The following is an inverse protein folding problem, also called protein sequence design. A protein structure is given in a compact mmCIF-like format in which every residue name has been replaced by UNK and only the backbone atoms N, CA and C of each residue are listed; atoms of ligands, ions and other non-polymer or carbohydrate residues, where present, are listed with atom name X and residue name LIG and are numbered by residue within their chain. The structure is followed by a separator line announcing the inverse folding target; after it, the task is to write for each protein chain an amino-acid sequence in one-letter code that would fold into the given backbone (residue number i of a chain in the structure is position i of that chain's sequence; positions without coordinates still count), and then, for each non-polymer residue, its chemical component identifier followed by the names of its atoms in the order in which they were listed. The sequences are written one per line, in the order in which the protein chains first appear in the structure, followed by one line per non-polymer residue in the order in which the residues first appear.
data_IF_942763335408
#
_entry.id   IF_942763335408
#
_cell.length_a   1.000
_cell.length_b   1.000
_cell.length_c   1.000
_cell.angle_alpha   90.00
_cell.angle_beta   90.00
_cell.angle_gamma   90.00
#
_symmetry.space_group_name_H-M   'P 1'
#
loop_
_entity.id
_entity.type
_entity.pdbx_description
1 polymer ?
#
# COMPACT_ATOMS: atom_id res chain seq x y z
N UNK A 1 -23.45 -15.59 -11.40
CA UNK A 1 -22.87 -14.35 -11.68
C UNK A 1 -23.68 -13.35 -13.05
N UNK A 2 -23.70 -12.31 -12.16
CA UNK A 2 -24.27 -11.35 -12.80
C UNK A 2 -23.29 -9.92 -13.56
N UNK A 3 -23.33 -9.82 -14.53
CA UNK A 3 -22.42 -8.74 -15.05
C UNK A 3 -22.92 -7.20 -15.99
N UNK A 4 -22.41 -6.47 -15.34
CA UNK A 4 -23.33 -5.05 -15.25
C UNK A 4 -22.28 -3.97 -16.01
N UNK A 5 -22.54 -3.73 -17.38
CA UNK A 5 -21.35 -3.04 -18.08
C UNK A 5 -22.17 -1.48 -18.26
N UNK A 6 -21.49 -0.69 -18.03
CA UNK A 6 -22.09 0.47 -17.28
C UNK A 6 -21.39 1.98 -18.60
N UNK A 7 -22.22 2.11 -19.60
CA UNK A 7 -22.14 2.23 -20.84
C UNK A 7 -22.52 4.17 -20.90
N UNK A 8 -23.09 4.47 -19.77
CA UNK A 8 -23.45 5.79 -19.73
C UNK A 8 -23.27 6.96 -18.19
N UNK A 9 -22.69 8.32 -18.45
CA UNK A 9 -22.33 8.81 -17.50
C UNK A 9 -23.79 8.25 -16.38
N UNK A 10 -22.89 8.37 -14.99
CA UNK A 10 -23.92 8.42 -13.69
C UNK A 10 -23.27 9.36 -12.59
N UNK A 11 -24.72 9.99 -12.32
CA UNK A 11 -24.09 11.10 -11.38
C UNK A 11 -24.67 11.33 -9.76
N UNK A 12 -24.76 9.28 -9.44
CA UNK A 12 -25.73 8.84 -8.36
C UNK A 12 -24.11 7.97 -7.86
N UNK A 13 -24.15 6.85 -6.47
CA UNK A 13 -23.88 6.19 -6.05
C UNK A 13 -24.33 4.70 -6.93
N UNK A 14 -23.60 3.88 -7.39
CA UNK A 14 -23.36 2.67 -8.09
C UNK A 14 -23.78 1.35 -7.16
N UNK A 15 -24.40 0.74 -6.55
CA UNK A 15 -24.31 -0.43 -5.61
C UNK A 15 -24.06 -1.71 -6.44
N UNK A 16 -22.98 -2.41 -6.18
CA UNK A 16 -22.52 -3.56 -6.64
C UNK A 16 -23.33 -4.51 -5.36
N UNK A 17 -23.49 -5.52 -6.94
CA UNK A 17 -24.74 -6.76 -5.81
C UNK A 17 -23.40 -8.16 -5.46
N UNK A 18 -23.96 -9.02 -4.77
CA UNK A 18 -23.26 -10.00 -4.48
C UNK A 18 -22.90 -10.54 -5.98
N UNK A 19 -21.86 -11.39 -6.05
CA UNK A 19 -21.14 -12.22 -7.33
C UNK A 19 -21.56 -11.42 -8.14
N UNK A 20 -21.43 -9.98 -8.33
CA UNK A 20 -21.46 -9.36 -9.63
C UNK A 20 -19.81 -9.39 -10.43
N UNK A 21 -20.06 -9.03 -11.50
CA UNK A 21 -18.84 -8.10 -12.13
C UNK A 21 -19.28 -6.65 -12.75
N UNK A 22 -18.62 -5.63 -12.19
CA UNK A 22 -19.41 -4.38 -13.03
C UNK A 22 -17.75 -3.97 -13.80
N UNK A 23 -18.20 -2.88 -15.35
CA UNK A 23 -17.54 -2.54 -15.88
C UNK A 23 -17.54 -1.12 -16.41
N UNK A 24 -16.82 -0.22 -16.07
CA UNK A 24 -16.80 1.22 -16.20
C UNK A 24 -16.50 1.01 -17.46
N UNK A 25 -16.80 1.92 -18.63
CA UNK A 25 -16.29 1.89 -20.19
C UNK A 25 -15.65 3.22 -20.27
N UNK A 26 -14.74 3.44 -21.17
CA UNK A 26 -13.83 4.19 -21.29
C UNK A 26 -14.82 5.44 -21.78
N UNK A 27 -14.35 6.47 -21.04
CA UNK A 27 -15.21 7.90 -21.80
C UNK A 27 -16.56 7.87 -20.84
N UNK A 28 -16.53 7.00 -20.35
CA UNK A 28 -17.84 6.88 -19.16
C UNK A 28 -17.28 7.91 -18.18
N UNK A 29 -18.09 8.59 -17.40
CA UNK A 29 -17.73 8.83 -16.07
C UNK A 29 -19.19 8.51 -14.56
N UNK A 30 -17.99 8.66 -13.84
CA UNK A 30 -19.32 8.84 -12.20
C UNK A 30 -19.15 9.72 -11.98
N UNK A 31 -19.38 10.65 -11.22
CA UNK A 31 -19.48 11.31 -10.34
C UNK A 31 -20.41 11.60 -9.19
N UNK A 32 -20.07 11.31 -8.12
CA UNK A 32 -20.57 12.06 -7.16
C UNK A 32 -20.01 12.76 -5.83
N UNK A 33 -21.22 13.65 -5.80
CA UNK A 33 -21.11 14.71 -5.37
C UNK A 33 -20.90 14.40 -3.53
N UNK A 34 -22.19 13.98 -3.39
CA UNK A 34 -22.26 13.47 -1.64
C UNK A 34 -21.26 13.06 -1.07
N UNK A 35 -20.99 13.85 0.21
CA UNK A 35 -19.73 14.14 0.95
C UNK A 35 -19.62 12.35 1.77
N UNK A 36 -20.53 12.06 1.76
CA UNK A 36 -20.85 10.33 2.60
C UNK A 36 -20.67 9.31 1.51
N UNK A 37 -21.60 9.35 0.41
CA UNK A 37 -21.71 8.15 0.11
C UNK A 37 -20.57 8.46 -1.50
N UNK A 38 -20.17 6.74 -1.12
CA UNK A 38 -19.40 6.35 -2.48
C UNK A 38 -19.81 6.28 -3.90
N UNK A 39 -18.72 6.40 -4.84
CA UNK A 39 -18.86 6.87 -6.07
C UNK A 39 -19.28 4.30 -5.99
N UNK A 40 -19.02 3.53 -6.01
CA UNK A 40 -18.91 2.62 -6.05
C UNK A 40 -18.96 1.94 -4.86
N UNK A 41 -20.39 1.17 -4.51
CA UNK A 41 -20.48 0.82 -3.01
C UNK A 41 -20.79 -0.92 -3.04
N UNK A 42 -19.69 -1.74 -2.64
CA UNK A 42 -20.02 -3.09 -2.55
C UNK A 42 -19.90 -3.41 -0.74
N UNK A 43 -21.62 -3.13 -0.15
CA UNK A 43 -22.02 -3.52 1.12
C UNK A 43 -21.85 -5.03 1.71
N UNK A 44 -21.61 -6.22 1.13
CA UNK A 44 -22.12 -7.36 1.20
C UNK A 44 -20.52 -8.28 1.58
N UNK A 45 -20.57 -9.08 1.91
CA UNK A 45 -19.37 -10.06 1.98
C UNK A 45 -19.18 -11.05 0.94
N UNK A 46 -19.87 -11.23 0.32
CA UNK A 46 -19.29 -12.34 -1.28
C UNK A 46 -18.76 -11.68 -2.51
N UNK A 47 -18.54 -12.49 -3.34
CA UNK A 47 -17.06 -12.24 -4.35
C UNK A 47 -17.88 -11.07 -5.09
N UNK A 48 -17.29 -9.96 -5.51
CA UNK A 48 -17.26 -8.80 -6.45
C UNK A 48 -16.22 -8.94 -7.37
N UNK A 49 -16.25 -8.05 -8.28
CA UNK A 49 -15.27 -7.67 -9.05
C UNK A 49 -15.53 -5.93 -9.88
N UNK A 50 -15.03 -5.33 -9.45
CA UNK A 50 -14.92 -4.01 -10.20
C UNK A 50 -13.42 -3.33 -11.30
N UNK A 51 -14.27 -3.42 -12.36
CA UNK A 51 -13.27 -2.64 -13.16
C UNK A 51 -13.29 -1.33 -13.96
N UNK A 52 -12.84 -0.53 -13.72
CA UNK A 52 -13.01 1.05 -14.00
C UNK A 52 -11.54 1.47 -15.14
N UNK A 53 -12.66 1.33 -16.92
CA UNK A 53 -11.76 1.64 -17.66
C UNK A 53 -12.01 3.21 -17.91
N UNK A 54 -12.77 3.99 -17.74
CA UNK A 54 -13.55 5.82 -17.75
C UNK A 54 -13.08 5.91 -16.30
N UNK A 55 -13.64 7.38 -16.03
CA UNK A 55 -13.27 8.08 -14.78
C UNK A 55 -15.03 8.18 -13.45
N UNK A 56 -13.87 7.97 -12.57
CA UNK A 56 -14.67 8.00 -11.21
C UNK A 56 -13.99 9.24 -10.73
N UNK A 57 -15.13 9.86 -9.94
CA UNK A 57 -14.45 11.12 -9.31
C UNK A 57 -16.13 11.52 -8.01
N UNK A 58 -15.08 11.41 -7.08
CA UNK A 58 -16.16 11.61 -5.62
C UNK A 58 -15.61 12.55 -4.56
N UNK A 59 -16.59 12.93 -4.00
CA UNK A 59 -16.06 13.98 -2.82
C UNK A 59 -15.67 13.03 -1.89
N UNK A 60 -16.67 12.06 -1.26
CA UNK A 60 -15.93 11.01 -0.24
C UNK A 60 -15.45 9.89 -0.94
N UNK A 61 -15.17 8.65 -0.70
CA UNK A 61 -14.34 7.50 -1.30
C UNK A 61 -15.08 7.31 -2.66
N UNK A 62 -14.21 7.01 -3.70
CA UNK A 62 -14.67 6.48 -5.18
C UNK A 62 -15.37 5.12 -4.62
N UNK A 63 -14.65 3.75 -4.60
CA UNK A 63 -14.80 2.45 -4.41
C UNK A 63 -14.35 2.08 -3.09
N UNK A 64 -16.04 1.66 -2.58
CA UNK A 64 -15.69 1.10 -0.88
C UNK A 64 -16.19 -0.40 -1.17
N UNK A 65 -15.56 -1.64 -0.93
CA UNK A 65 -15.84 -2.78 -1.40
C UNK A 65 -15.63 -3.44 -0.41
N UNK A 66 -16.82 -4.20 0.08
CA UNK A 66 -17.07 -4.76 0.98
C UNK A 66 -17.96 -4.71 2.74
N UNK A 67 -18.51 -5.32 3.12
CA UNK A 67 -19.08 -4.97 4.53
C UNK A 67 -18.04 -4.81 5.81
N UNK A 68 -17.32 -5.92 5.78
CA UNK A 68 -16.43 -5.63 7.14
C UNK A 68 -15.42 -6.94 7.36
N UNK A 69 -14.26 -6.67 7.92
CA UNK A 69 -13.17 -6.68 7.70
C UNK A 69 -13.08 -8.49 7.55
N UNK A 70 -13.79 -9.19 8.22
CA UNK A 70 -13.66 -10.62 8.60
C UNK A 70 -13.91 -11.76 7.19
N UNK A 71 -14.55 -11.54 6.03
CA UNK A 71 -15.03 -12.14 5.41
C UNK A 71 -13.92 -12.54 4.28
N UNK A 72 -13.51 -13.50 3.62
CA UNK A 72 -12.64 -13.99 2.97
C UNK A 72 -12.84 -14.58 1.39
N UNK A 73 -13.79 -13.91 1.08
CA UNK A 73 -14.11 -14.08 -0.33
C UNK A 73 -13.41 -12.90 -1.36
N UNK A 74 -13.14 -13.31 -2.01
CA UNK A 74 -12.34 -12.45 -2.83
C UNK A 74 -13.34 -11.59 -3.53
N UNK A 75 -12.67 -9.51 -3.21
CA UNK A 75 -12.87 -9.02 -4.26
C UNK A 75 -11.88 -8.68 -4.92
N UNK A 76 -11.89 -8.19 -6.31
CA UNK A 76 -10.63 -7.78 -7.17
C UNK A 76 -11.30 -6.26 -7.39
N UNK A 77 -10.45 -5.36 -7.87
CA UNK A 77 -10.52 -3.83 -8.35
C UNK A 77 -9.61 -4.19 -9.41
N UNK A 78 -9.63 -3.56 -10.43
CA UNK A 78 -8.91 -3.30 -11.53
C UNK A 78 -9.27 -1.94 -11.95
N UNK A 79 -8.06 -1.17 -11.93
CA UNK A 79 -7.94 0.31 -12.94
C UNK A 79 -7.23 0.14 -13.76
N UNK A 80 -8.00 0.21 -15.19
CA UNK A 80 -7.26 -0.07 -16.25
C UNK A 80 -6.16 1.39 -16.69
N UNK A 81 -5.44 1.30 -17.55
CA UNK A 81 -4.54 2.18 -18.37
C UNK A 81 -5.52 3.72 -18.55
N UNK A 82 -6.25 3.59 -18.95
CA UNK A 82 -7.53 5.13 -19.35
C UNK A 82 -8.09 5.24 -18.13
N UNK A 83 -8.04 4.38 -16.79
CA UNK A 83 -8.70 4.32 -15.79
C UNK A 83 -8.82 5.65 -14.79
N UNK A 84 -9.48 5.90 -14.47
CA UNK A 84 -9.30 7.04 -13.18
C UNK A 84 -10.31 7.35 -11.98
N UNK A 85 -9.45 6.85 -10.87
CA UNK A 85 -10.18 7.00 -9.50
C UNK A 85 -9.79 7.84 -8.76
N UNK A 86 -10.62 8.77 -8.60
CA UNK A 86 -10.25 10.02 -7.71
C UNK A 86 -11.43 10.48 -6.46
N UNK A 87 -10.92 10.40 -5.64
CA UNK A 87 -11.47 10.88 -4.25
C UNK A 87 -10.70 12.29 -3.85
N UNK A 88 -11.82 13.05 -3.33
CA UNK A 88 -11.39 14.77 -3.42
C UNK A 88 -10.95 14.51 -1.49
N UNK A 89 -11.35 13.83 -0.82
CA UNK A 89 -11.64 13.99 0.51
C UNK A 89 -11.33 12.65 1.14
N UNK A 90 -11.65 11.46 0.70
CA UNK A 90 -12.32 10.34 0.97
C UNK A 90 -10.69 9.22 0.84
N UNK A 91 -10.91 7.90 0.33
CA UNK A 91 -10.63 7.37 -0.10
C UNK A 91 -10.60 7.09 -1.83
N UNK A 92 -9.19 7.00 -2.19
CA UNK A 92 -9.60 6.33 -4.25
C UNK A 92 -10.41 5.36 -3.94
N UNK A 93 -9.40 3.99 -2.98
CA UNK A 93 -10.42 2.79 -2.83
C UNK A 93 -9.87 2.41 -1.41
N UNK A 94 -11.43 1.87 -0.91
CA UNK A 94 -11.19 1.28 0.19
C UNK A 94 -11.76 0.49 0.11
N UNK A 95 -10.73 -0.83 0.17
CA UNK A 95 -10.93 -2.58 0.93
C UNK A 95 -10.97 -2.50 2.01
N UNK A 96 -12.70 -3.31 2.29
CA UNK A 96 -12.65 -4.06 3.75
C UNK A 96 -12.45 -5.43 3.84
N UNK A 97 -11.89 -6.07 2.74
CA UNK A 97 -11.63 -7.58 3.07
C UNK A 97 -10.53 -8.30 2.62
N UNK A 98 -10.19 -9.15 3.80
CA UNK A 98 -8.95 -9.86 3.38
C UNK A 98 -9.22 -10.64 1.85
N UNK A 99 -7.70 -10.94 1.88
CA UNK A 99 -7.55 -11.81 0.52
C UNK A 99 -8.54 -11.15 -0.82
N UNK A 100 -8.25 -9.71 -0.61
CA UNK A 100 -8.51 -8.98 -1.60
C UNK A 100 -7.41 -8.38 -2.79
N UNK A 101 -7.43 -8.02 -3.81
CA UNK A 101 -6.68 -8.13 -5.01
C UNK A 101 -6.81 -6.68 -5.74
N UNK A 102 -5.62 -6.14 -5.51
CA UNK A 102 -6.02 -4.82 -6.66
C UNK A 102 -5.06 -4.12 -7.67
N UNK A 103 -5.24 -4.37 -8.84
CA UNK A 103 -4.54 -4.25 -10.17
C UNK A 103 -4.68 -2.74 -10.43
N UNK A 104 -3.58 -1.70 -10.71
CA UNK A 104 -3.72 -0.44 -11.02
C UNK A 104 -2.62 -0.16 -12.04
N UNK A 105 -3.19 -0.21 -13.36
CA UNK A 105 -2.94 0.20 -14.48
C UNK A 105 -2.80 1.94 -14.75
N UNK A 106 -4.32 2.21 -13.94
CA UNK A 106 -4.59 3.62 -14.32
C UNK A 106 -3.61 4.48 -13.57
N UNK A 107 -5.00 5.61 -12.82
CA UNK A 107 -4.52 6.81 -11.92
C UNK A 107 -5.86 6.09 -10.85
N UNK A 108 -5.24 6.24 -9.59
CA UNK A 108 -5.70 6.41 -8.17
C UNK A 108 -5.42 7.54 -7.02
N UNK A 109 -6.58 8.23 -6.91
CA UNK A 109 -5.86 9.38 -5.93
C UNK A 109 -7.05 9.72 -5.05
N UNK A 110 -6.62 9.90 -4.08
CA UNK A 110 -7.48 10.04 -2.53
C UNK A 110 -7.21 11.28 -1.38
N UNK A 111 -7.98 11.66 -1.19
CA UNK A 111 -7.86 13.14 -0.59
C UNK A 111 -6.72 12.88 0.48
N UNK A 112 -7.54 11.65 0.80
CA UNK A 112 -6.60 10.58 2.48
C UNK A 112 -5.84 9.60 2.00
N UNK A 113 -6.09 8.95 1.83
CA UNK A 113 -5.44 7.47 0.82
C UNK A 113 -5.70 7.39 -0.67
N UNK A 114 -4.78 6.74 -1.48
CA UNK A 114 -5.25 6.19 -2.76
C UNK A 114 -5.25 4.91 -2.66
N UNK A 115 -5.09 3.98 -1.98
CA UNK A 115 -5.22 3.12 -1.40
C UNK A 115 -5.46 3.31 0.12
N UNK A 116 -6.68 1.82 0.75
CA UNK A 116 -6.82 1.64 2.21
C UNK A 116 -7.34 0.76 2.42
N UNK A 117 -6.48 0.12 3.25
CA UNK A 117 -7.29 -1.15 3.64
C UNK A 117 -7.58 -1.33 4.96
N UNK A 118 -9.15 -0.92 5.15
CA UNK A 118 -9.71 -0.82 6.20
C UNK A 118 -9.19 -1.63 7.71
N UNK A 119 -9.29 -1.59 8.77
CA UNK A 119 -9.43 -1.75 10.11
C UNK A 119 -9.70 -3.53 10.00
N UNK A 120 -8.84 -4.15 10.49
CA UNK A 120 -9.19 -5.99 10.56
C UNK A 120 -9.26 -6.48 9.15
N UNK A 121 -8.94 -6.66 8.03
CA UNK A 121 -8.01 -6.97 6.22
C UNK A 121 -6.89 -7.35 7.12
N UNK A 122 -6.66 -8.67 6.94
CA UNK A 122 -5.84 -9.17 7.09
C UNK A 122 -5.48 -9.67 5.62
N UNK A 123 -3.76 -9.32 5.53
CA UNK A 123 -3.23 -10.24 4.09
C UNK A 123 -4.29 -9.70 2.60
N UNK A 124 -3.26 -8.48 1.79
CA UNK A 124 -3.84 -8.33 -0.02
C UNK A 124 -2.84 -8.57 -0.64
N UNK A 125 -3.32 -8.25 -1.87
CA UNK A 125 -2.79 -8.18 -3.22
C UNK A 125 -2.75 -6.82 -3.50
N UNK A 126 -1.56 -6.14 -3.89
CA UNK A 126 -1.56 -4.82 -4.48
C UNK A 126 -0.60 -4.67 -6.13
N UNK A 127 -0.85 -5.06 -7.07
CA UNK A 127 0.01 -4.67 -7.96
C UNK A 127 -0.19 -3.35 -8.57
N UNK A 128 0.72 -2.20 -8.51
CA UNK A 128 0.77 -1.09 -9.35
C UNK A 128 2.11 -0.60 -10.51
N UNK A 129 1.42 -0.74 -11.76
CA UNK A 129 2.27 -0.37 -13.02
C UNK A 129 1.55 1.15 -13.24
N UNK A 130 0.72 1.64 -12.53
CA UNK A 130 0.41 3.27 -13.02
C UNK A 130 0.58 4.07 -11.67
N UNK A 131 -0.58 4.96 -12.03
CA UNK A 131 0.03 6.16 -10.47
C UNK A 131 -1.08 5.59 -9.18
N UNK A 132 -0.70 5.90 -7.83
CA UNK A 132 -1.46 5.82 -6.98
C UNK A 132 -0.75 7.59 -6.58
N UNK A 133 -1.89 8.20 -5.78
CA UNK A 133 -1.71 9.50 -4.77
C UNK A 133 -2.48 9.46 -3.97
N UNK A 134 -1.47 10.47 -2.65
CA UNK A 134 -2.68 11.08 -2.16
C UNK A 134 -2.79 12.60 -1.71
N UNK A 135 -3.38 13.33 -1.37
CA UNK A 135 -3.06 14.80 -1.15
C UNK A 135 -2.48 15.44 0.26
N UNK A 136 -3.15 14.18 1.23
CA UNK A 136 -3.28 14.30 2.57
C UNK A 136 -2.41 13.87 3.41
N UNK A 137 -2.80 12.04 3.25
CA UNK A 137 -1.93 11.24 3.81
C UNK A 137 -1.44 10.47 3.10
N UNK A 138 -1.28 8.80 2.60
CA UNK A 138 -0.53 7.59 2.73
C UNK A 138 -0.88 7.68 0.90
N UNK A 139 -0.09 7.27 0.45
CA UNK A 139 -0.12 6.94 -0.93
C UNK A 139 -1.44 5.20 -0.88
N UNK A 140 -0.65 4.53 -0.13
CA UNK A 140 -1.66 3.07 0.34
C UNK A 140 -1.48 2.97 2.05
N UNK A 141 -2.39 2.74 2.52
CA UNK A 141 -2.55 2.49 4.16
C UNK A 141 -3.25 1.66 4.23
N UNK A 142 -2.29 0.90 5.26
CA UNK A 142 -2.81 -0.50 5.90
C UNK A 142 -3.57 -0.17 7.87
N UNK A 143 -4.41 -0.67 7.91
CA UNK A 143 -4.60 0.03 9.22
C UNK A 143 -4.45 -1.33 10.00
N UNK A 144 -4.34 -2.29 10.14
CA UNK A 144 -4.41 -3.86 10.37
C UNK A 144 -5.40 -4.77 11.72
N UNK A 145 -5.22 -5.30 11.91
CA UNK A 145 -6.25 -5.80 13.15
C UNK A 145 -5.67 -5.67 14.30
N UNK A 146 -6.11 -4.46 14.99
CA UNK A 146 -5.61 -4.53 16.67
C UNK A 146 -6.34 -5.50 16.78
N UNK A 147 -5.17 -6.35 17.46
CA UNK A 147 -5.22 -7.45 19.13
C UNK A 147 -5.31 -8.81 18.60
N UNK A 148 -3.83 -9.27 18.43
CA UNK A 148 -3.86 -10.72 19.09
C UNK A 148 -4.13 -11.96 17.97
N UNK A 149 -3.93 -11.95 16.83
CA UNK A 149 -3.49 -12.94 15.79
C UNK A 149 -2.37 -12.95 15.00
N UNK A 150 -1.58 -13.84 14.48
CA UNK A 150 -0.92 -13.37 13.54
C UNK A 150 -0.89 -12.91 12.45
N UNK A 151 0.14 -11.74 12.58
CA UNK A 151 -0.06 -10.69 11.15
C UNK A 151 -0.39 -11.50 10.06
N UNK A 152 -1.00 -11.48 9.32
CA UNK A 152 -1.04 -11.26 7.41
C UNK A 152 -0.40 -11.08 7.02
N UNK A 153 -0.09 -11.05 5.60
CA UNK A 153 0.88 -10.97 4.81
C UNK A 153 0.07 -10.27 3.39
N UNK A 154 0.77 -8.98 3.64
CA UNK A 154 0.38 -7.70 2.55
C UNK A 154 1.71 -7.93 1.31
N UNK A 155 0.88 -8.21 0.13
CA UNK A 155 2.14 -8.32 -0.86
C UNK A 155 1.77 -7.44 -1.99
N UNK A 156 2.72 -6.47 -1.90
CA UNK A 156 2.87 -5.36 -2.88
C UNK A 156 3.59 -5.33 -4.06
N UNK A 157 3.46 -4.94 -4.90
CA UNK A 157 4.41 -4.96 -6.42
C UNK A 157 4.29 -3.50 -7.07
N UNK A 158 5.38 -2.32 -6.42
CA UNK A 158 4.98 -1.48 -7.44
C UNK A 158 6.12 -1.74 -8.37
N UNK A 159 5.64 -1.05 -9.62
CA UNK A 159 6.51 -1.12 -11.16
C UNK A 159 5.71 0.58 -11.51
N UNK A 160 4.78 1.09 -11.31
CA UNK A 160 4.50 2.68 -11.04
C UNK A 160 5.62 3.79 -10.38
N UNK A 161 4.36 4.37 -10.49
CA UNK A 161 4.58 5.98 -9.05
C UNK A 161 3.53 6.01 -8.20
N UNK A 162 3.82 5.56 -6.67
CA UNK A 162 3.31 6.01 -5.44
C UNK A 162 4.02 7.16 -5.14
N UNK A 163 2.99 8.49 -4.58
CA UNK A 163 3.69 9.78 -4.17
C UNK A 163 2.30 10.14 -3.42
N UNK A 164 3.08 10.53 -1.83
CA UNK A 164 1.90 10.97 -1.00
C UNK A 164 2.55 12.13 -0.07
N UNK A 165 1.43 12.75 0.47
CA UNK A 165 1.66 14.20 1.34
C UNK A 165 2.23 13.53 2.82
N UNK A 166 2.11 12.22 3.18
CA UNK A 166 2.82 12.14 4.44
C UNK A 166 3.26 10.76 4.35
N UNK A 167 3.06 8.93 3.92
CA UNK A 167 3.82 7.60 3.73
C UNK A 167 3.84 7.56 2.16
N UNK A 168 4.70 7.29 1.94
CA UNK A 168 4.40 6.36 0.40
C UNK A 168 3.77 4.95 0.30
N UNK A 169 3.97 4.23 1.19
CA UNK A 169 2.99 3.42 2.05
C UNK A 169 3.63 3.10 3.30
N UNK A 170 2.19 3.47 4.47
CA UNK A 170 2.13 2.48 5.29
C UNK A 170 1.57 1.53 5.67
N UNK A 171 1.98 0.61 6.61
CA UNK A 171 1.37 -0.81 7.36
C UNK A 171 1.39 -1.03 8.86
N UNK A 172 0.06 -1.48 9.46
CA UNK A 172 0.46 -0.80 10.61
C UNK A 172 -0.01 -2.88 11.14
N UNK A 173 0.52 -2.93 12.05
CA UNK A 173 0.35 -3.82 12.63
C UNK A 173 0.26 -5.59 12.12
N UNK A 174 0.76 -5.45 10.59
CA UNK A 174 0.59 -6.85 9.78
C UNK A 174 1.78 -6.58 8.91
N UNK A 175 2.19 -7.82 8.70
CA UNK A 175 3.67 -8.17 7.75
C UNK A 175 3.46 -7.78 5.97
N UNK A 176 4.37 -7.03 6.07
CA UNK A 176 4.44 -6.69 4.54
C UNK A 176 5.85 -7.07 3.48
N UNK A 177 5.19 -8.32 2.16
CA UNK A 177 6.17 -8.23 1.59
C UNK A 177 6.39 -7.17 0.34
N UNK A 178 7.09 -6.37 0.14
CA UNK A 178 7.28 -5.02 -1.05
C UNK A 178 8.02 -5.89 -1.50
N UNK A 179 8.44 -5.03 -3.07
CA UNK A 179 9.10 -5.37 -4.17
C UNK A 179 8.44 -4.08 -4.49
N UNK A 180 9.27 -3.36 -5.13
CA UNK A 180 9.75 -1.62 -6.05
C UNK A 180 10.48 -2.22 -6.91
N UNK A 181 9.85 -1.60 -7.97
CA UNK A 181 10.73 -1.53 -9.51
C UNK A 181 10.62 -0.13 -9.93
N UNK A 182 9.67 0.47 -9.51
CA UNK A 182 9.21 2.19 -9.99
C UNK A 182 9.27 3.24 -8.69
N UNK A 183 8.84 4.45 -8.59
CA UNK A 183 8.85 5.10 -7.06
C UNK A 183 8.00 4.97 -6.01
N UNK A 184 8.71 5.20 -5.19
CA UNK A 184 8.13 5.51 -3.92
C UNK A 184 8.54 6.61 -2.82
N UNK A 185 7.43 7.65 -2.88
CA UNK A 185 7.81 9.06 -2.42
C UNK A 185 6.78 9.48 -1.40
N UNK A 186 7.49 9.38 -0.54
CA UNK A 186 6.66 10.03 0.64
C UNK A 186 6.90 11.40 1.34
N UNK A 187 6.17 12.30 1.36
CA UNK A 187 6.93 13.54 2.06
C UNK A 187 7.36 13.19 3.60
N UNK A 188 6.97 12.50 4.19
CA UNK A 188 7.42 12.18 5.41
C UNK A 188 8.39 10.59 5.24
N UNK A 189 7.78 9.49 5.18
CA UNK A 189 8.40 8.35 4.95
C UNK A 189 8.43 7.46 4.00
N UNK A 190 9.14 7.02 3.03
CA UNK A 190 8.98 5.73 2.13
C UNK A 190 7.82 4.90 2.03
N UNK A 191 8.65 3.83 3.05
CA UNK A 191 7.61 2.53 3.55
C UNK A 191 7.92 3.27 5.45
N UNK A 192 6.70 2.45 5.64
CA UNK A 192 6.47 2.72 7.16
C UNK A 192 6.04 1.52 7.67
N UNK A 193 6.32 0.68 8.03
CA UNK A 193 5.88 -0.47 8.76
C UNK A 193 5.81 -0.53 10.44
N UNK A 194 4.55 0.00 11.01
CA UNK A 194 4.77 -0.04 12.46
C UNK A 194 4.63 -1.42 13.06
N UNK A 195 5.57 -1.28 14.08
CA UNK A 195 5.17 -2.64 14.58
C UNK A 195 4.46 -2.26 15.47
N UNK A 196 3.95 -3.59 16.19
CA UNK A 196 3.06 -3.70 17.58
C UNK A 196 3.44 -5.30 18.38
N UNK A 197 4.14 -4.88 19.24
CA UNK A 197 5.40 -5.83 19.91
C UNK A 197 4.57 -6.92 20.57
N UNK A 198 2.83 -7.11 20.70
CA UNK A 198 2.51 -8.30 20.80
C UNK A 198 2.20 -9.10 19.40
N UNK A 199 2.55 -8.49 18.03
CA UNK A 199 3.00 -9.58 16.99
C UNK A 199 4.08 -9.58 16.19
N UNK A 200 3.96 -10.84 15.88
CA UNK A 200 5.88 -11.15 14.81
C UNK A 200 5.98 -10.20 13.00
N UNK A 201 5.11 -9.39 13.47
CA UNK A 201 5.33 -8.18 11.66
C UNK A 201 6.56 -7.88 11.75
N UNK A 202 6.68 -8.23 10.09
CA UNK A 202 7.98 -7.73 9.90
C UNK A 202 7.46 -7.41 8.25
N UNK A 203 8.66 -7.13 7.80
CA UNK A 203 9.08 -6.19 6.43
C UNK A 203 9.96 -6.86 5.77
N UNK A 204 9.84 -7.53 4.21
CA UNK A 204 10.50 -8.03 3.52
C UNK A 204 10.57 -7.18 2.23
N UNK A 205 11.70 -6.29 2.10
CA UNK A 205 11.47 -5.27 0.90
C UNK A 205 12.66 -5.98 0.11
N UNK A 206 12.18 -6.06 -1.10
CA UNK A 206 13.21 -5.79 -2.59
C UNK A 206 12.98 -4.28 -3.18
N UNK A 207 14.17 -3.86 -3.06
CA UNK A 207 13.92 -2.50 -3.75
C UNK A 207 14.91 -2.66 -5.09
N UNK A 208 14.45 -2.19 -6.32
CA UNK A 208 15.33 -1.75 -7.29
C UNK A 208 15.12 -0.68 -8.17
N UNK A 209 14.00 -0.11 -7.55
CA UNK A 209 13.69 1.42 -8.20
C UNK A 209 14.02 2.27 -6.95
N UNK A 210 13.00 3.70 -6.90
CA UNK A 210 13.52 4.43 -5.85
C UNK A 210 12.64 4.81 -4.79
N UNK A 211 12.74 4.57 -3.46
CA UNK A 211 12.48 5.13 -2.26
C UNK A 211 12.67 6.07 -1.72
N UNK A 212 11.83 7.07 -1.21
CA UNK A 212 11.82 8.67 -0.59
C UNK A 212 11.23 8.88 0.00
N UNK A 213 11.76 8.68 1.41
CA UNK A 213 11.21 9.96 2.49
C UNK A 213 11.84 11.19 2.55
N UNK A 214 11.44 12.18 3.12
CA UNK A 214 11.90 13.18 3.23
C UNK A 214 13.04 13.25 4.55
N UNK A 215 13.16 12.22 5.36
CA UNK A 215 13.75 11.78 6.18
C UNK A 215 14.49 10.57 6.52
N UNK A 216 13.28 9.96 6.37
CA UNK A 216 13.29 7.93 6.77
C UNK A 216 12.81 7.49 5.35
N UNK A 217 13.72 6.70 4.59
CA UNK A 217 13.19 5.81 3.12
C UNK A 217 12.39 4.91 3.88
N UNK A 218 13.17 4.14 4.55
CA UNK A 218 12.19 2.86 5.27
C UNK A 218 12.32 3.37 6.76
N UNK A 219 11.29 2.56 7.22
CA UNK A 219 10.68 3.32 8.60
C UNK A 219 10.16 1.44 9.12
N UNK A 220 11.03 0.75 9.10
CA UNK A 220 10.14 -0.76 9.87
C UNK A 220 11.15 -1.25 11.26
N UNK A 221 10.26 -0.29 11.82
CA UNK A 221 10.21 -0.62 13.20
C UNK A 221 9.68 -2.26 14.17
N UNK A 222 9.36 -2.97 12.98
CA UNK A 222 9.34 -4.41 13.34
C UNK A 222 10.01 -5.50 13.97
N UNK A 223 9.76 -6.91 14.14
CA UNK A 223 10.69 -7.56 13.92
C UNK A 223 11.91 -7.99 13.22
N UNK A 224 12.24 -9.16 13.04
CA UNK A 224 12.92 -9.81 11.95
C UNK A 224 13.17 -9.35 10.45
N UNK A 225 13.23 -8.00 9.91
CA UNK A 225 12.85 -7.43 9.11
C UNK A 225 14.03 -7.74 8.15
N UNK A 226 13.67 -7.33 6.45
CA UNK A 226 14.61 -7.62 5.75
C UNK A 226 14.70 -6.86 4.64
N UNK A 227 15.83 -5.87 4.47
CA UNK A 227 15.85 -5.19 3.49
C UNK A 227 16.81 -5.95 2.05
N UNK A 228 16.87 -5.23 0.83
CA UNK A 228 17.59 -5.89 -0.22
C UNK A 228 17.24 -4.73 -0.99
N UNK A 229 18.64 -3.75 -0.91
CA UNK A 229 18.30 -2.46 -1.94
C UNK A 229 19.57 -2.47 -3.23
N UNK A 230 19.01 -2.78 -4.32
CA UNK A 230 19.78 -2.57 -5.53
C UNK A 230 19.81 -1.17 -6.13
N UNK A 231 18.39 -0.99 -5.86
CA UNK A 231 18.50 0.84 -6.35
C UNK A 231 18.42 1.65 -5.56
N UNK A 232 17.35 2.75 -5.21
CA UNK A 232 18.25 3.97 -5.02
C UNK A 232 17.22 4.31 -3.60
N UNK A 233 17.87 4.34 -2.09
CA UNK A 233 16.61 4.95 -1.12
C UNK A 233 17.25 6.34 -0.60
N UNK A 234 16.17 6.80 -0.57
CA UNK A 234 16.82 8.55 -0.49
C UNK A 234 16.23 8.73 1.11
N UNK A 235 17.10 8.63 2.13
CA UNK A 235 16.14 8.83 3.52
C UNK A 235 17.16 7.81 4.32
N UNK A 236 16.93 8.16 5.45
CA UNK A 236 17.33 7.30 6.74
C UNK A 236 16.66 5.75 6.83
N UNK A 237 17.42 4.00 6.92
CA UNK A 237 16.52 3.51 6.99
C UNK A 237 16.90 2.95 8.86
N UNK A 238 15.18 2.43 9.46
CA UNK A 238 15.23 1.94 10.51
C UNK A 238 14.57 1.29 10.64
N UNK A 239 15.33 -0.44 11.18
CA UNK A 239 14.71 -1.58 11.03
C UNK A 239 14.09 -2.03 12.55
N UNK A 240 14.76 -1.40 13.62
CA UNK A 240 13.84 -1.86 14.51
C UNK A 240 14.55 -2.87 15.82
N UNK A 241 13.72 -3.78 16.32
CA UNK A 241 13.85 -4.54 17.10
C UNK A 241 14.13 -6.02 16.31
N UNK A 242 14.42 -7.00 16.45
CA UNK A 242 14.74 -8.40 16.30
C UNK A 242 15.97 -8.30 15.64
N UNK A 243 15.99 -10.00 14.32
CA UNK A 243 16.96 -10.01 14.10
C UNK A 243 16.85 -9.70 12.23
N UNK A 244 17.43 -8.44 12.38
CA UNK A 244 17.37 -7.69 10.76
C UNK A 244 18.75 -7.99 9.96
N UNK A 245 18.20 -8.13 8.99
CA UNK A 245 18.89 -8.02 7.38
C UNK A 245 18.68 -7.24 6.31
N UNK A 246 20.05 -6.17 6.23
CA UNK A 246 20.32 -5.34 5.13
C UNK A 246 20.99 -5.58 4.16
N UNK A 247 21.11 -5.57 3.38
CA UNK A 247 21.83 -6.17 2.22
C UNK A 247 21.92 -4.77 0.98
N UNK A 248 22.99 -3.99 0.60
CA UNK A 248 22.89 -3.25 0.24
C UNK A 248 23.76 -3.60 -0.83
N UNK A 249 23.53 -3.15 -2.20
CA UNK A 249 24.24 -3.32 -3.81
C UNK A 249 24.27 -1.98 -4.56
N UNK A 250 23.04 -0.99 -4.03
CA UNK A 250 22.60 0.05 -4.86
C UNK A 250 22.92 1.30 -4.05
N UNK A 251 22.35 2.42 -4.31
CA UNK A 251 22.35 3.83 -2.91
C UNK A 251 22.11 3.77 -2.32
N UNK A 252 22.27 4.63 -0.68
CA UNK A 252 21.61 4.72 0.09
C UNK A 252 22.03 6.19 0.36
N UNK A 253 21.23 7.02 0.39
CA UNK A 253 21.26 8.33 1.19
C UNK A 253 20.60 8.75 2.25
N UNK A 254 21.54 8.08 3.51
CA UNK A 254 20.98 8.34 5.12
C UNK A 254 21.41 7.30 5.79
N UNK A 255 21.87 7.45 7.39
CA UNK A 255 22.25 6.32 8.17
C UNK A 255 21.09 5.18 7.76
N UNK A 256 21.65 4.04 8.57
CA UNK A 256 21.00 2.82 8.83
C UNK A 256 20.94 2.67 10.28
N UNK A 257 20.34 2.21 10.89
CA UNK A 257 20.03 1.93 12.22
C UNK A 257 19.16 0.69 12.41
N UNK A 258 19.87 -0.65 12.81
CA UNK A 258 19.33 -1.92 13.57
C UNK A 258 18.93 -2.07 14.56
N UNK A 259 19.17 -1.31 15.51
CA UNK A 259 18.26 -1.48 16.88
C UNK A 259 18.81 -2.23 17.79
N UNK A 260 18.18 -3.55 18.58
CA UNK A 260 18.53 -4.67 19.27
C UNK A 260 18.01 -5.64 18.57
N UNK A 261 19.04 -6.80 18.45
CA UNK A 261 18.89 -7.98 18.19
C UNK A 261 20.14 -8.71 17.74
N UNK A 262 20.13 -9.46 16.64
CA UNK A 262 21.40 -10.12 15.84
C UNK A 262 21.57 -9.50 14.30
N UNK A 263 22.05 -8.34 14.43
CA UNK A 263 21.45 -7.88 13.00
C UNK A 263 22.62 -8.24 11.92
N UNK A 264 22.42 -8.11 11.09
CA UNK A 264 23.30 -8.58 9.88
C UNK A 264 23.53 -7.48 8.75
N UNK A 265 24.80 -6.60 8.36
CA UNK A 265 24.35 -5.86 7.26
C UNK A 265 25.89 -6.07 6.27
N UNK A 266 25.15 -6.13 5.62
CA UNK A 266 26.30 -6.37 4.02
C UNK A 266 26.03 -5.15 3.04
N UNK A 267 27.20 -4.42 2.54
CA UNK A 267 27.56 -3.18 1.56
C UNK A 267 28.15 -3.89 0.67
N UNK A 268 28.09 -3.93 -0.88
CA UNK A 268 29.02 -4.04 -1.70
C UNK A 268 28.78 -2.38 -2.66
N UNK A 269 27.14 -2.08 -2.18
CA UNK A 269 27.03 -0.24 -3.26
C UNK A 269 27.45 0.53 -2.19
N UNK A 270 27.06 1.98 -2.66
CA UNK A 270 26.87 3.05 -1.71
C UNK A 270 25.98 3.59 -1.00
N UNK A 271 26.69 3.87 0.70
CA UNK A 271 26.16 4.67 1.70
C UNK A 271 26.77 5.78 2.02
N UNK A 272 26.12 6.98 2.37
CA UNK A 272 26.50 8.24 2.03
C UNK A 272 26.61 8.39 4.00
N UNK A 273 25.71 7.92 4.62
CA UNK A 273 25.65 7.90 5.88
C UNK A 273 26.74 6.53 7.19
N UNK A 274 26.03 7.34 8.43
CA UNK A 274 26.74 6.56 8.85
C UNK A 274 25.78 4.95 9.51
N UNK A 275 26.18 3.46 9.58
CA UNK A 275 25.90 2.35 9.78
C UNK A 275 25.86 2.18 11.32
N UNK A 276 24.39 2.35 11.90
CA UNK A 276 24.75 1.95 13.60
C UNK A 276 23.62 0.29 13.83
N UNK A 277 24.24 -0.58 14.20
CA UNK A 277 24.35 -1.63 14.47
C UNK A 277 23.39 -2.23 15.74
N UNK A 278 23.86 -0.96 16.56
CA UNK A 278 23.25 -0.59 18.03
C UNK A 278 23.66 -2.22 18.96
N UNK A 279 21.91 -3.09 19.33
CA UNK A 279 22.74 -3.72 20.67
C UNK A 279 22.70 -5.54 20.02
N UNK A 280 23.52 -6.15 20.71
CA UNK A 280 23.44 -7.81 20.43
C UNK A 280 24.48 -8.01 19.87
N UNK A 281 24.28 -9.05 18.77
CA UNK A 281 25.52 -9.93 18.06
C UNK A 281 25.16 -9.79 16.79
N UNK A 282 26.48 -8.44 16.59
CA UNK A 282 26.04 -8.05 15.04
C UNK A 282 27.28 -8.32 13.82
N UNK A 283 27.00 -8.43 12.96
CA UNK A 283 27.63 -8.86 11.61
C UNK A 283 27.59 -7.87 10.95
N UNK A 284 28.95 -7.19 10.19
CA UNK A 284 29.41 -6.15 9.37
C UNK A 284 29.98 -6.61 8.23
N UNK A 285 29.50 -6.65 7.40
CA UNK A 285 30.55 -7.10 5.85
C UNK A 285 30.72 -5.70 5.07
N UNK A 286 31.55 -5.29 4.24
CA UNK A 286 31.70 -4.04 3.83
C UNK A 286 32.99 -3.53 2.83
#
# INVERSE_FOLDING_TARGET
MVADILSTDLTTQYVIGPTTFVTLMPGVSLAVEATTDPGFLASHDQSCTLTVLGTVVTFGTSAQIGATATATALAAVTVGDTGLVQSLTGYGIEMRRSGSVIDNDGTISGGNAGVRYAAGVIGADLTNSGTISSLLGSGIAVIGAAGGGTPDLFTFVNSGRIEAALQGISVASESLDLTNHGEIIGFGTGVALSDDPSLENRLTLVNTGLIQGATVAVDATGHDDRVTNIGTLLGAVALGEGANLFDNSGTLHGDVTAGSGADAFTNVGLVTGGVALGEGANLFDN
#
